data_IF_329066836965
#
_entry.id   IF_329066836965
#
_cell.length_a   1.000
_cell.length_b   1.000
_cell.length_c   1.000
_cell.angle_alpha   90.00
_cell.angle_beta   90.00
_cell.angle_gamma   90.00
#
_symmetry.space_group_name_H-M   'P 1'
#
loop_
_entity.id
_entity.type
_entity.pdbx_description
1 polymer ?
#
# COMPACT_ATOMS: atom_id res chain seq x y z
N UNK A 1 15.69 33.01 44.93
CA UNK A 1 14.64 31.90 44.66
C UNK A 1 14.13 32.31 42.97
N UNK A 2 14.69 32.18 42.05
CA UNK A 2 14.68 32.32 40.66
C UNK A 2 15.78 32.05 39.83
N UNK A 3 16.56 31.03 40.15
CA UNK A 3 17.90 30.30 39.20
C UNK A 3 17.35 28.90 39.21
N UNK A 4 17.01 28.37 39.94
CA UNK A 4 16.49 27.23 39.82
C UNK A 4 15.62 26.35 38.81
N UNK A 5 14.45 27.42 38.35
CA UNK A 5 13.52 27.12 37.82
C UNK A 5 14.07 27.12 35.95
N UNK A 6 15.14 27.53 35.36
CA UNK A 6 15.39 27.42 34.22
C UNK A 6 16.06 26.50 33.72
N UNK A 7 16.67 25.23 34.54
CA UNK A 7 17.07 23.86 34.26
C UNK A 7 16.24 22.43 34.09
N UNK A 8 15.09 22.78 34.99
CA UNK A 8 13.70 22.01 34.47
C UNK A 8 13.00 22.38 32.98
N UNK A 9 12.70 23.54 32.36
CA UNK A 9 12.37 23.34 31.28
C UNK A 9 12.76 23.33 29.86
N UNK A 10 14.52 22.87 30.41
CA UNK A 10 15.09 22.84 28.97
C UNK A 10 14.47 21.17 28.59
N UNK A 11 14.58 19.76 29.29
CA UNK A 11 14.18 18.78 29.03
C UNK A 11 13.04 18.37 28.96
N UNK A 12 12.03 19.50 28.45
CA UNK A 12 11.00 18.73 28.07
C UNK A 12 10.11 18.88 26.27
N UNK A 13 11.29 19.42 25.44
CA UNK A 13 11.90 19.79 24.48
C UNK A 13 12.43 18.90 23.35
N UNK A 14 13.12 17.73 23.67
CA UNK A 14 13.77 16.71 23.24
C UNK A 14 12.93 15.28 22.69
N UNK A 15 11.86 15.43 22.02
CA UNK A 15 11.19 14.31 21.54
C UNK A 15 10.24 14.79 21.01
N UNK A 16 10.42 14.93 19.56
CA UNK A 16 10.28 14.75 17.89
C UNK A 16 11.03 14.57 17.18
N UNK A 17 12.31 13.67 17.24
CA UNK A 17 13.49 14.28 16.48
C UNK A 17 13.95 12.56 15.97
N UNK A 18 12.23 11.83 15.30
CA UNK A 18 12.56 10.86 14.45
C UNK A 18 12.29 11.30 13.26
N UNK A 19 13.79 11.44 12.69
CA UNK A 19 14.28 11.79 11.35
C UNK A 19 13.94 10.48 10.32
N UNK A 20 13.29 10.62 9.72
CA UNK A 20 12.75 9.49 9.00
C UNK A 20 13.68 8.47 8.81
N UNK A 21 13.56 7.28 9.22
CA UNK A 21 14.70 6.33 8.98
C UNK A 21 14.24 5.88 7.34
N UNK A 22 15.48 6.15 6.32
CA UNK A 22 15.72 6.13 4.64
C UNK A 22 14.65 4.67 4.32
N UNK A 23 13.41 4.41 3.80
CA UNK A 23 12.45 3.33 3.47
C UNK A 23 13.51 2.69 3.01
N UNK A 24 13.76 1.45 2.90
CA UNK A 24 13.86 0.52 2.13
C UNK A 24 13.85 0.71 0.76
N UNK A 25 15.05 1.01 -0.30
CA UNK A 25 15.20 0.79 -1.20
C UNK A 25 13.73 -0.08 -1.93
N UNK A 26 12.50 1.08 -2.49
CA UNK A 26 11.29 0.32 -2.98
C UNK A 26 11.94 -0.46 -4.26
N UNK A 27 11.46 -1.95 -4.38
CA UNK A 27 11.74 -2.71 -5.72
C UNK A 27 11.88 -1.91 -6.82
N UNK A 28 12.41 -2.53 -7.66
CA UNK A 28 12.36 -1.41 -9.19
C UNK A 28 10.96 -2.12 -9.48
N UNK A 29 10.62 -1.03 -10.68
CA UNK A 29 9.31 -1.44 -11.05
C UNK A 29 9.25 -2.47 -12.02
N UNK A 30 8.64 -3.65 -12.02
CA UNK A 30 8.31 -4.01 -12.60
C UNK A 30 7.70 -4.25 -13.97
N UNK A 31 8.36 -4.51 -15.19
CA UNK A 31 7.23 -3.94 -16.33
C UNK A 31 6.20 -4.77 -16.61
N UNK A 32 6.49 -5.87 -15.96
CA UNK A 32 5.27 -7.07 -16.61
C UNK A 32 3.52 -6.43 -15.54
N UNK A 33 4.40 -6.26 -14.19
CA UNK A 33 3.15 -5.68 -13.92
C UNK A 33 2.48 -4.30 -14.11
N UNK A 34 3.40 -3.52 -14.62
CA UNK A 34 2.88 -2.13 -15.43
C UNK A 34 2.16 -2.86 -16.29
N UNK A 35 2.35 -3.26 -17.79
CA UNK A 35 1.96 -3.73 -18.69
C UNK A 35 0.87 -4.07 -18.21
N UNK A 36 0.65 -5.22 -17.07
CA UNK A 36 -0.66 -5.55 -17.05
C UNK A 36 -1.45 -4.76 -16.66
N UNK A 37 -1.18 -3.92 -15.42
CA UNK A 37 -2.22 -2.48 -15.02
C UNK A 37 -2.54 -1.98 -15.75
N UNK A 38 -1.95 -1.67 -17.16
CA UNK A 38 -2.33 -1.08 -18.68
C UNK A 38 -3.17 -1.62 -19.33
N UNK A 39 -3.22 -2.59 -19.42
CA UNK A 39 -4.16 -3.55 -19.99
C UNK A 39 -5.79 -4.22 -19.25
N UNK A 40 -5.35 -4.08 -18.08
CA UNK A 40 -6.32 -3.76 -16.86
C UNK A 40 -7.14 -3.23 -16.91
N UNK A 41 -6.64 -1.68 -16.69
CA UNK A 41 -7.41 -0.41 -17.02
C UNK A 41 -8.05 0.16 -18.02
N UNK A 42 -7.10 -0.36 -19.43
CA UNK A 42 -8.11 -0.29 -20.68
C UNK A 42 -9.12 -1.14 -20.57
N UNK A 43 -9.25 -2.40 -20.15
CA UNK A 43 -10.75 -3.48 -20.12
C UNK A 43 -11.38 -2.57 -19.36
N UNK A 44 -10.68 -2.12 -17.76
CA UNK A 44 -11.98 -1.20 -17.04
C UNK A 44 -12.80 -0.06 -17.56
N UNK A 45 -12.10 0.70 -18.35
CA UNK A 45 -12.13 1.85 -19.04
C UNK A 45 -13.45 1.77 -20.19
N UNK A 46 -13.43 0.13 -20.72
CA UNK A 46 -14.40 -0.23 -22.04
C UNK A 46 -15.15 -1.11 -21.21
N UNK A 47 -15.33 -1.13 -19.72
CA UNK A 47 -16.70 -1.80 -18.88
C UNK A 47 -16.53 -3.07 -18.95
N UNK A 48 -15.77 -3.44 -19.47
CA UNK A 48 -15.52 -4.76 -19.19
C UNK A 48 -14.94 -5.02 -17.70
N UNK A 49 -15.68 -4.87 -16.47
CA UNK A 49 -15.31 -5.07 -15.35
C UNK A 49 -14.66 -6.59 -15.16
N UNK A 50 -15.20 -7.62 -15.49
CA UNK A 50 -15.11 -9.17 -15.26
C UNK A 50 -13.47 -9.27 -15.40
N UNK A 51 -13.47 -8.86 -17.18
CA UNK A 51 -11.83 -8.84 -17.36
C UNK A 51 -10.79 -8.53 -17.18
N UNK A 52 -11.36 -7.30 -16.26
CA UNK A 52 -10.65 -6.43 -15.75
C UNK A 52 -9.88 -6.89 -14.29
N UNK A 53 -10.98 -7.42 -13.44
CA UNK A 53 -10.80 -8.28 -12.20
C UNK A 53 -9.91 -9.10 -12.59
N UNK A 54 -9.75 -10.44 -13.49
CA UNK A 54 -9.61 -11.01 -13.61
C UNK A 54 -7.40 -10.53 -13.99
N UNK A 55 -7.72 -9.62 -15.05
CA UNK A 55 -5.90 -9.21 -15.49
C UNK A 55 -5.41 -8.62 -13.71
N UNK A 56 -6.38 -7.76 -13.22
CA UNK A 56 -5.81 -7.27 -11.79
C UNK A 56 -5.10 -8.49 -10.93
N UNK A 57 -6.44 -9.39 -10.63
CA UNK A 57 -5.91 -10.49 -9.70
C UNK A 57 -4.37 -11.26 -10.08
N UNK A 58 -4.39 -11.27 -11.50
CA UNK A 58 -2.68 -11.91 -11.52
C UNK A 58 -1.62 -10.61 -11.46
N UNK A 59 -2.10 -9.05 -11.65
CA UNK A 59 -1.24 -8.40 -11.23
C UNK A 59 -0.80 -8.17 -9.99
N UNK A 60 -1.99 -8.91 -8.75
CA UNK A 60 -1.95 -8.41 -7.42
C UNK A 60 -0.80 -9.59 -7.18
N UNK A 61 -1.17 -11.23 -7.87
CA UNK A 61 -0.24 -12.07 -7.16
C UNK A 61 0.93 -11.66 -7.52
N UNK A 62 1.37 -11.69 -8.82
CA UNK A 62 2.83 -11.15 -9.06
C UNK A 62 2.98 -9.95 -8.10
N UNK A 63 2.61 -9.19 -7.28
CA UNK A 63 3.32 -7.92 -6.44
C UNK A 63 3.66 -8.70 -5.35
N UNK A 64 2.86 -9.89 -4.68
CA UNK A 64 2.37 -10.36 -3.61
C UNK A 64 4.29 -11.25 -3.51
N UNK A 65 4.48 -12.13 -5.18
CA UNK A 65 5.82 -12.69 -5.32
C UNK A 65 7.02 -12.18 -5.64
N UNK A 66 7.10 -10.79 -5.53
CA UNK A 66 8.06 -9.93 -5.44
C UNK A 66 8.24 -8.38 -3.91
N UNK A 67 7.08 -9.10 -3.40
CA UNK A 67 6.92 -8.42 -2.12
C UNK A 67 7.04 -6.64 -2.39
N UNK A 68 6.03 -6.17 -3.21
CA UNK A 68 6.58 -5.23 -3.60
C UNK A 68 4.72 -3.82 -3.06
N UNK A 69 5.41 -3.63 -2.05
CA UNK A 69 4.11 -3.00 -1.25
C UNK A 69 3.11 -2.04 -1.98
N UNK A 70 4.44 -1.20 -2.57
CA UNK A 70 3.88 -0.11 -3.54
C UNK A 70 2.63 -0.59 -4.64
N UNK A 71 3.04 -2.11 -5.44
CA UNK A 71 2.37 -2.37 -6.48
C UNK A 71 1.07 -3.20 -5.67
N UNK A 72 1.41 -4.06 -4.09
CA UNK A 72 0.51 -4.38 -3.44
C UNK A 72 -0.97 -3.54 -3.58
N UNK A 73 -0.64 -2.60 -2.92
CA UNK A 73 -1.66 -1.33 -2.61
C UNK A 73 -2.07 -0.86 -3.47
N UNK A 74 -1.48 -0.50 -4.78
CA UNK A 74 -2.30 -0.33 -5.93
C UNK A 74 -2.87 -0.95 -6.66
N UNK A 75 -2.56 -1.86 -6.70
CA UNK A 75 -3.37 -3.29 -7.73
C UNK A 75 -4.62 -3.67 -6.76
N UNK A 76 -4.64 -3.68 -5.34
CA UNK A 76 -5.70 -3.71 -4.89
C UNK A 76 -6.26 -3.18 -4.89
N UNK A 77 -6.35 -1.66 -4.90
CA UNK A 77 -7.05 -0.49 -4.95
C UNK A 77 -7.99 -0.78 -6.02
N UNK A 78 -7.21 -0.87 -7.77
CA UNK A 78 -7.93 -0.98 -8.69
C UNK A 78 -8.56 -2.27 -8.81
N UNK A 79 -8.08 -3.40 -7.94
CA UNK A 79 -9.04 -4.84 -8.13
C UNK A 79 -10.57 -4.59 -7.27
N UNK A 80 -10.33 -4.13 -6.20
CA UNK A 80 -11.44 -3.46 -5.13
C UNK A 80 -12.24 -2.45 -6.42
N UNK A 81 -11.83 -1.39 -6.64
CA UNK A 81 -12.71 -0.79 -7.51
C UNK A 81 -13.39 -1.62 -9.05
N UNK A 82 -12.72 -2.70 -9.80
CA UNK A 82 -13.51 -3.68 -10.74
C UNK A 82 -14.22 -4.50 -9.78
N UNK A 83 -14.28 -4.82 -8.79
CA UNK A 83 -15.43 -5.57 -8.14
C UNK A 83 -16.39 -4.40 -7.47
N UNK A 84 -16.48 -3.41 -7.28
CA UNK A 84 -17.29 -2.62 -7.08
C UNK A 84 -18.16 -2.93 -8.38
N UNK A 85 -17.59 -2.25 -9.09
CA UNK A 85 -18.21 -2.01 -10.66
C UNK A 85 -19.27 -3.25 -11.23
N UNK A 86 -18.51 -4.61 -10.72
CA UNK A 86 -18.80 -5.87 -10.71
C UNK A 86 -20.50 -6.01 -9.86
N UNK A 87 -20.85 -5.19 -8.45
CA UNK A 87 -21.81 -5.06 -7.52
C UNK A 87 -20.86 -5.75 -6.54
N UNK A 88 -20.24 -6.37 -6.01
CA UNK A 88 -19.35 -7.15 -5.40
C UNK A 88 -18.51 -6.55 -4.12
N UNK A 89 -19.52 -5.77 -3.84
CA UNK A 89 -18.48 -4.95 -2.49
C UNK A 89 -18.47 -5.78 -1.59
N UNK A 90 -18.49 -7.04 -0.87
CA UNK A 90 -18.17 -7.85 -0.37
C UNK A 90 -16.48 -8.26 -0.53
N UNK A 91 -16.88 -8.59 -1.87
CA UNK A 91 -15.31 -9.40 -2.19
C UNK A 91 -14.05 -8.09 -2.50
N UNK A 92 -14.41 -6.58 -2.94
CA UNK A 92 -13.94 -5.76 -2.97
C UNK A 92 -13.58 -4.99 -1.41
N UNK A 93 -14.33 -5.22 -0.39
CA UNK A 93 -13.77 -5.05 0.87
C UNK A 93 -12.64 -5.98 1.32
N UNK A 94 -13.31 -7.20 1.13
CA UNK A 94 -11.85 -8.47 1.69
C UNK A 94 -10.76 -8.31 0.41
N UNK A 95 -10.34 -7.44 -0.07
CA UNK A 95 -9.41 -7.32 -1.30
C UNK A 95 -8.77 -6.16 0.18
N UNK A 96 -9.34 -4.89 0.24
CA UNK A 96 -8.57 -3.74 0.58
C UNK A 96 -8.30 -4.23 2.19
N UNK A 97 -9.41 -5.34 2.78
CA UNK A 97 -8.43 -5.80 4.35
C UNK A 97 -7.56 -6.38 4.70
N UNK A 98 -7.47 -7.41 3.18
CA UNK A 98 -6.38 -8.35 3.29
C UNK A 98 -5.24 -7.33 3.08
N UNK A 99 -4.96 -6.17 2.10
CA UNK A 99 -4.06 -5.91 1.50
C UNK A 99 -3.65 -4.49 2.46
N UNK A 100 -4.70 -4.32 3.76
CA UNK A 100 -3.63 -3.09 4.80
C UNK A 100 -3.18 -4.06 5.72
N UNK A 101 -4.06 -5.29 6.17
CA UNK A 101 -2.99 -6.18 6.85
C UNK A 101 -1.92 -6.81 6.44
N UNK A 102 -1.93 -6.83 5.34
CA UNK A 102 -0.59 -7.78 4.73
C UNK A 102 0.12 -6.27 5.21
N UNK A 103 0.36 -5.01 4.27
CA UNK A 103 1.32 -4.04 4.92
C UNK A 103 1.60 -3.39 5.76
N UNK A 104 0.52 -3.81 6.82
CA UNK A 104 0.34 -3.23 8.46
C UNK A 104 1.27 -4.40 8.85
N UNK A 105 1.46 -5.94 8.76
CA UNK A 105 2.44 -6.86 8.94
C UNK A 105 4.05 -6.58 8.49
N UNK A 106 3.92 -6.17 7.17
CA UNK A 106 5.26 -5.62 6.45
C UNK A 106 6.07 -4.74 6.79
N UNK A 107 5.25 -3.35 7.34
CA UNK A 107 5.60 -2.66 7.72
C UNK A 107 6.47 -2.79 9.61
N UNK A 108 5.28 -3.55 9.82
CA UNK A 108 5.99 -3.98 11.58
C UNK A 108 7.35 -5.20 12.08
N UNK A 109 7.43 -5.53 10.42
CA UNK A 109 8.61 -6.37 10.67
C UNK A 109 9.76 -5.26 10.01
N UNK A 110 9.30 -4.41 9.05
CA UNK A 110 10.88 -3.56 8.83
C UNK A 110 11.35 -3.41 9.96
N UNK A 111 10.09 -2.54 11.16
CA UNK A 111 10.60 -1.89 12.67
C UNK A 111 11.30 -2.63 13.57
N UNK A 112 11.39 -4.07 13.22
CA UNK A 112 12.00 -4.73 14.70
C UNK A 112 13.31 -5.12 14.41
#
# INVERSE_FOLDING_TARGET
>A
MRRAAALVAVLLFGGCGGSPTPAPPTPASDKQIESTLSLARFAFCEGRYDRAEEIYGRALERARERDDPDAIALVSYELSAARLRLGDAKGALGIAERASDQLGDDAAAADA
#
